data_IF_885133268875
#
_entry.id   IF_885133268875
#
_cell.length_a   1.000
_cell.length_b   1.000
_cell.length_c   1.000
_cell.angle_alpha   90.00
_cell.angle_beta   90.00
_cell.angle_gamma   90.00
#
_symmetry.space_group_name_H-M   'P 1'
#
loop_
_entity.id
_entity.type
_entity.pdbx_description
1 polymer ?
#
# COMPACT_ATOMS: atom_id res chain seq x y z
N UNK A 1 21.50 27.36 6.90
CA UNK A 1 20.66 26.03 6.66
C UNK A 1 20.47 25.68 5.17
N UNK A 2 20.63 23.95 4.59
CA UNK A 2 19.77 24.19 3.36
C UNK A 2 19.04 23.41 3.86
N UNK A 3 17.30 23.96 3.10
CA UNK A 3 16.52 22.36 3.17
C UNK A 3 15.75 22.65 1.54
N UNK A 4 15.79 21.20 1.32
CA UNK A 4 14.99 21.07 0.22
C UNK A 4 13.31 21.38 -0.08
N UNK A 5 12.99 21.74 -1.74
CA UNK A 5 11.56 21.79 -1.23
C UNK A 5 11.24 22.65 -0.47
N UNK A 6 11.69 23.73 0.24
CA UNK A 6 11.11 24.77 1.19
C UNK A 6 10.39 25.98 0.32
N UNK A 7 9.67 26.43 0.25
CA UNK A 7 9.12 27.34 -1.20
C UNK A 7 9.66 29.09 -0.31
N UNK A 8 10.46 29.71 -0.67
CA UNK A 8 10.86 30.50 -0.54
C UNK A 8 10.39 31.72 -1.16
N UNK A 9 9.51 31.27 -2.33
CA UNK A 9 8.76 32.99 -2.86
C UNK A 9 7.23 32.67 -2.06
N UNK A 10 7.10 31.94 -1.48
CA UNK A 10 5.58 32.83 -0.41
C UNK A 10 5.72 33.85 0.69
N UNK A 11 4.98 34.79 0.03
CA UNK A 11 4.90 35.96 1.09
C UNK A 11 4.68 35.57 2.55
N UNK A 12 5.06 36.41 3.32
CA UNK A 12 4.72 36.53 4.76
C UNK A 12 3.66 36.30 5.31
N UNK A 13 2.44 37.00 4.74
CA UNK A 13 0.59 36.68 4.90
C UNK A 13 0.76 34.98 4.68
N UNK A 14 1.25 34.31 3.56
CA UNK A 14 0.96 33.16 3.09
C UNK A 14 1.58 32.08 4.25
N UNK A 15 2.88 32.18 4.53
CA UNK A 15 3.43 32.08 5.09
C UNK A 15 2.84 31.44 6.77
N UNK A 16 2.09 32.69 7.05
CA UNK A 16 1.48 33.15 8.63
C UNK A 16 0.29 32.29 8.69
N UNK A 17 -0.45 32.01 7.33
CA UNK A 17 -1.71 31.92 6.98
C UNK A 17 -1.75 30.16 6.91
N UNK A 18 -0.65 29.33 7.24
CA UNK A 18 -0.32 28.18 7.49
C UNK A 18 -0.39 27.94 8.79
N UNK A 19 -0.46 28.64 9.96
CA UNK A 19 -0.58 28.61 11.31
C UNK A 19 -0.06 28.60 12.12
N UNK A 20 0.51 28.00 13.25
CA UNK A 20 1.24 28.50 14.09
C UNK A 20 2.54 27.54 14.29
N UNK A 21 2.03 26.43 13.49
CA UNK A 21 2.59 25.38 13.37
C UNK A 21 3.99 24.68 15.14
N UNK A 22 3.38 24.54 15.74
CA UNK A 22 4.27 24.09 16.97
C UNK A 22 4.84 25.19 17.82
N UNK A 23 4.91 26.27 17.03
CA UNK A 23 5.07 27.58 17.50
C UNK A 23 3.54 28.44 18.51
N UNK A 24 3.79 27.89 19.89
CA UNK A 24 3.03 28.08 20.97
C UNK A 24 2.95 29.66 21.16
N UNK A 25 1.93 30.26 21.23
CA UNK A 25 2.07 31.89 21.50
C UNK A 25 2.62 31.99 23.03
N UNK A 26 2.59 31.56 24.12
CA UNK A 26 2.85 31.67 25.14
C UNK A 26 3.27 30.01 26.01
N UNK A 27 4.15 30.42 26.97
CA UNK A 27 4.26 28.92 27.91
C UNK A 27 3.32 28.14 28.34
N UNK A 28 2.99 27.31 27.84
CA UNK A 28 1.91 25.95 28.10
C UNK A 28 0.19 26.38 27.41
N UNK A 29 0.75 27.05 26.29
CA UNK A 29 -0.45 27.42 25.64
C UNK A 29 -0.41 26.08 24.13
N UNK A 30 -1.28 26.04 24.38
CA UNK A 30 -1.59 24.81 22.84
C UNK A 30 -0.88 24.93 21.57
N UNK A 31 0.13 23.99 21.35
CA UNK A 31 1.08 24.43 20.16
C UNK A 31 0.87 24.34 18.78
N UNK A 32 -0.28 23.79 18.69
CA UNK A 32 -1.09 23.18 17.16
C UNK A 32 -2.42 24.50 16.81
N UNK A 33 -2.78 25.19 16.28
CA UNK A 33 -3.75 25.93 16.28
C UNK A 33 -5.24 24.74 15.41
N UNK A 34 -6.46 25.36 15.69
CA UNK A 34 -7.57 24.79 14.94
C UNK A 34 -7.46 25.63 13.65
N UNK A 35 -6.94 26.77 13.24
CA UNK A 35 -6.56 27.24 11.94
C UNK A 35 -5.09 26.66 11.20
N UNK A 36 -4.61 25.64 11.75
CA UNK A 36 -3.18 24.91 10.95
C UNK A 36 -3.53 24.46 9.65
N UNK A 37 -2.63 25.05 8.71
CA UNK A 37 -3.15 24.48 7.58
C UNK A 37 -2.55 22.73 7.48
N UNK A 38 -2.39 21.95 7.73
CA UNK A 38 -2.10 20.67 8.21
C UNK A 38 -2.04 20.03 6.92
N UNK A 39 -2.72 19.93 6.04
CA UNK A 39 -2.83 19.62 4.83
C UNK A 39 -1.87 20.10 3.62
N UNK A 40 -1.44 21.62 4.09
CA UNK A 40 -0.50 21.96 3.34
C UNK A 40 0.87 21.46 2.91
N UNK A 41 1.20 21.42 1.89
CA UNK A 41 3.08 20.89 1.91
C UNK A 41 3.59 21.36 2.44
N UNK A 42 3.91 22.52 2.32
CA UNK A 42 4.99 23.34 3.38
C UNK A 42 4.23 23.74 5.02
N UNK A 43 3.33 23.24 5.10
CA UNK A 43 3.44 23.01 6.84
C UNK A 43 4.03 22.28 7.85
N UNK A 44 4.46 21.23 7.16
CA UNK A 44 5.61 20.17 7.35
C UNK A 44 6.63 21.01 7.93
N UNK A 45 7.13 21.62 7.01
CA UNK A 45 8.37 21.88 6.81
C UNK A 45 8.01 23.87 7.49
N UNK A 46 7.56 24.46 8.05
CA UNK A 46 7.14 25.16 8.79
C UNK A 46 7.00 24.70 10.88
N UNK A 47 6.59 23.58 10.88
CA UNK A 47 6.66 22.82 11.96
C UNK A 47 8.06 22.54 12.48
N UNK A 48 8.98 21.98 10.96
CA UNK A 48 10.16 22.12 11.15
C UNK A 48 11.39 22.87 11.72
N UNK A 49 10.87 24.51 10.95
CA UNK A 49 12.10 25.15 11.28
C UNK A 49 11.38 25.86 12.64
N UNK A 50 10.16 25.34 12.99
CA UNK A 50 9.63 26.23 14.28
C UNK A 50 10.39 25.54 15.16
N UNK A 51 10.53 24.09 15.28
CA UNK A 51 11.18 23.24 16.38
C UNK A 51 12.85 23.44 16.11
N UNK A 52 13.48 23.46 15.04
CA UNK A 52 14.70 23.80 14.93
C UNK A 52 15.13 25.11 15.94
N UNK A 53 14.16 26.36 16.06
CA UNK A 53 14.82 27.45 16.37
C UNK A 53 15.04 28.17 14.86
N UNK A 54 14.92 28.12 13.71
CA UNK A 54 16.13 28.70 12.46
C UNK A 54 14.51 29.52 11.52
N UNK A 55 14.75 30.34 11.39
CA UNK A 55 13.81 31.70 10.78
C UNK A 55 13.88 30.65 9.24
N UNK A 56 12.81 31.35 8.31
CA UNK A 56 13.05 30.63 6.91
C UNK A 56 13.68 31.38 6.43
N UNK A 57 14.25 33.04 6.66
CA UNK A 57 15.21 33.86 6.11
C UNK A 57 16.44 33.09 5.86
N UNK A 58 16.94 32.20 7.54
CA UNK A 58 17.74 31.53 7.51
C UNK A 58 18.53 30.62 6.51
N UNK A 59 17.09 29.71 5.86
CA UNK A 59 17.18 28.55 5.01
C UNK A 59 17.76 29.42 3.43
N UNK A 60 19.00 28.90 2.77
CA UNK A 60 19.49 28.88 1.89
C UNK A 60 18.89 28.36 0.44
N UNK A 61 18.56 28.47 -0.56
CA UNK A 61 17.59 27.77 -1.67
C UNK A 61 18.87 26.42 -2.00
N UNK A 62 18.32 25.21 -1.86
CA UNK A 62 19.17 24.22 -2.52
C UNK A 62 19.57 24.12 -3.93
N UNK A 63 20.83 24.58 -4.44
CA UNK A 63 21.11 24.74 -5.78
C UNK A 63 20.19 23.33 -6.76
N UNK A 64 19.28 23.19 -7.51
CA UNK A 64 19.07 22.90 -8.63
C UNK A 64 19.72 22.94 -9.66
N UNK A 65 21.11 22.63 -10.03
CA UNK A 65 21.45 22.43 -11.20
C UNK A 65 21.67 20.96 -11.59
N UNK A 66 21.19 20.92 -13.14
CA UNK A 66 21.09 19.33 -13.61
C UNK A 66 20.18 19.65 -14.70
N UNK A 67 19.83 17.82 -15.21
CA UNK A 67 18.67 17.86 -16.49
C UNK A 67 17.77 17.34 -15.72
N UNK A 68 17.65 17.75 -14.48
CA UNK A 68 16.14 17.20 -14.61
C UNK A 68 15.58 18.57 -13.25
N UNK A 69 16.45 19.68 -13.68
CA UNK A 69 15.84 20.89 -12.84
C UNK A 69 14.46 21.24 -13.90
N UNK A 70 13.55 21.74 -12.90
CA UNK A 70 12.13 22.13 -13.54
C UNK A 70 12.28 23.52 -13.84
N UNK A 71 11.37 23.73 -15.13
CA UNK A 71 11.59 25.59 -15.10
C UNK A 71 10.98 26.02 -14.15
N UNK A 72 11.71 26.94 -13.55
CA UNK A 72 11.08 28.06 -12.91
C UNK A 72 9.32 28.29 -13.05
N UNK A 73 8.91 28.57 -14.12
CA UNK A 73 7.56 28.86 -14.52
C UNK A 73 6.25 28.07 -13.24
N UNK A 74 6.75 26.17 -13.35
CA UNK A 74 6.45 25.55 -13.15
C UNK A 74 6.19 25.49 -11.27
N UNK A 75 7.60 25.57 -10.86
CA UNK A 75 7.41 25.91 -9.66
C UNK A 75 6.32 27.08 -8.91
N UNK A 76 6.54 28.29 -9.93
CA UNK A 76 5.51 29.13 -9.04
C UNK A 76 3.85 28.86 -9.65
N UNK A 77 3.61 28.36 -10.71
CA UNK A 77 1.87 27.65 -10.59
C UNK A 77 1.87 26.45 -9.62
N UNK A 78 2.78 26.02 -8.87
CA UNK A 78 2.66 25.03 -8.37
C UNK A 78 2.68 25.40 -6.62
N UNK A 79 3.28 26.03 -6.25
CA UNK A 79 3.32 27.14 -5.62
C UNK A 79 1.72 28.37 -5.47
N UNK A 80 1.42 28.40 -6.28
CA UNK A 80 0.29 29.42 -6.48
C UNK A 80 -0.71 28.16 -6.16
N UNK A 81 -1.01 26.70 -7.20
CA UNK A 81 -1.93 25.80 -6.66
C UNK A 81 -2.49 25.31 -5.50
N UNK A 82 -1.16 25.56 -4.42
CA UNK A 82 -1.60 25.13 -2.86
C UNK A 82 -1.50 26.22 -1.82
N UNK A 83 -1.94 27.66 -2.48
CA UNK A 83 -2.25 28.51 -1.45
C UNK A 83 -3.20 28.45 -0.41
N UNK A 84 -3.12 28.79 0.28
CA UNK A 84 -4.12 28.53 1.83
C UNK A 84 -5.62 29.09 1.20
N UNK A 85 -6.96 29.19 1.92
CA UNK A 85 -8.11 30.01 1.77
C UNK A 85 -7.75 31.11 1.44
N UNK A 86 -6.82 31.69 1.95
CA UNK A 86 -7.28 33.88 2.46
C UNK A 86 -6.31 34.07 1.18
N UNK A 87 -5.22 33.55 0.75
CA UNK A 87 -4.23 33.61 0.16
C UNK A 87 -4.92 33.44 -1.29
N UNK A 88 -5.58 32.21 -1.41
CA UNK A 88 -5.57 31.85 -2.69
C UNK A 88 -6.99 32.69 -3.69
N UNK A 89 -7.52 33.92 -3.26
CA UNK A 89 -8.15 34.58 -3.38
C UNK A 89 -7.98 35.47 -4.63
N UNK A 90 -6.23 35.26 -4.45
CA UNK A 90 -5.95 35.73 -6.20
C UNK A 90 -5.62 35.24 -7.22
N UNK A 91 -6.53 34.13 -6.94
CA UNK A 91 -6.45 33.10 -8.34
C UNK A 91 -7.16 34.16 -9.69
N UNK A 92 -8.28 34.47 -8.93
CA UNK A 92 -8.87 34.81 -10.01
C UNK A 92 -8.09 36.49 -11.41
N UNK A 93 -7.24 37.15 -10.33
CA UNK A 93 -6.20 37.72 -11.24
C UNK A 93 -4.94 37.40 -11.70
N UNK A 94 -4.88 36.20 -11.51
CA UNK A 94 -3.58 35.53 -11.78
C UNK A 94 -3.36 35.54 -13.70
N UNK A 95 -2.19 36.19 -14.18
CA UNK A 95 -1.95 36.09 -15.16
C UNK A 95 -1.96 34.90 -15.67
N UNK A 96 -2.55 34.53 -16.74
CA UNK A 96 -2.36 33.15 -17.45
C UNK A 96 -1.76 32.03 -17.45
N UNK A 97 0.28 33.49 -17.98
CA UNK A 97 1.23 32.43 -17.89
C UNK A 97 1.81 31.67 -16.77
N UNK A 98 1.29 32.43 -15.28
CA UNK A 98 1.26 32.29 -13.83
C UNK A 98 0.12 30.49 -13.69
N UNK A 99 -0.73 30.42 -14.45
CA UNK A 99 -1.86 29.41 -14.37
C UNK A 99 -1.40 28.23 -15.08
N UNK A 100 -0.45 28.19 -16.11
CA UNK A 100 0.18 26.99 -16.70
C UNK A 100 0.94 26.06 -16.74
N UNK A 101 0.49 25.20 -16.65
CA UNK A 101 1.35 23.79 -15.89
C UNK A 101 1.90 23.61 -17.69
N UNK A 102 2.86 24.07 -17.89
CA UNK A 102 3.62 23.76 -19.28
C UNK A 102 4.02 22.20 -19.45
N UNK A 103 3.94 21.20 -19.77
CA UNK A 103 4.09 19.84 -20.36
C UNK A 103 3.20 18.97 -19.36
N UNK A 104 2.26 19.42 -18.86
CA UNK A 104 1.37 18.45 -18.40
C UNK A 104 0.11 18.17 -18.99
N UNK A 105 0.08 16.67 -19.00
CA UNK A 105 -1.06 16.61 -19.77
C UNK A 105 -1.65 15.76 -18.91
N UNK A 106 -3.26 15.81 -19.07
CA UNK A 106 -4.24 14.95 -18.25
C UNK A 106 -5.15 14.25 -19.17
N UNK A 107 -5.32 13.15 -18.56
CA UNK A 107 -5.75 11.52 -19.29
C UNK A 107 -7.12 11.42 -18.57
N UNK A 108 -8.15 10.98 -18.63
CA UNK A 108 -9.33 10.32 -18.31
C UNK A 108 -9.23 8.63 -19.01
N UNK A 109 -9.58 8.10 -18.22
CA UNK A 109 -9.66 6.75 -18.55
C UNK A 109 -11.18 6.30 -17.91
N UNK A 110 -12.34 5.16 -18.36
CA UNK A 110 -13.38 4.84 -18.35
C UNK A 110 -13.37 3.97 -17.25
N UNK A 111 -12.21 3.13 -17.12
CA UNK A 111 -12.03 2.07 -16.32
C UNK A 111 -10.58 2.38 -16.11
N UNK A 112 -10.60 1.44 -14.70
CA UNK A 112 -8.86 1.27 -13.85
C UNK A 112 -8.03 0.41 -14.44
N UNK A 113 -8.77 -0.12 -15.79
CA UNK A 113 -7.62 -1.16 -16.74
C UNK A 113 -7.35 -0.51 -17.96
N UNK A 114 -8.29 0.16 -18.48
CA UNK A 114 -7.88 1.12 -19.71
C UNK A 114 -6.42 1.93 -18.97
N UNK A 115 -6.82 2.93 -17.24
CA UNK A 115 -5.99 3.57 -17.41
C UNK A 115 -4.74 3.05 -17.09
N UNK A 116 -4.71 1.76 -16.56
CA UNK A 116 -3.21 1.28 -16.17
C UNK A 116 -2.52 0.36 -17.87
N UNK A 117 -3.42 -0.24 -18.73
CA UNK A 117 -2.99 0.16 -20.08
C UNK A 117 -2.35 1.35 -20.81
N UNK A 118 -3.24 2.03 -20.86
CA UNK A 118 -2.73 3.69 -21.26
C UNK A 118 -1.33 4.01 -20.36
N UNK A 119 -0.86 3.98 -18.92
CA UNK A 119 -0.18 4.49 -17.88
C UNK A 119 1.05 3.42 -18.81
N UNK A 120 0.70 2.25 -18.54
CA UNK A 120 2.15 1.44 -19.65
C UNK A 120 2.63 1.37 -21.02
N UNK A 121 1.32 2.06 -21.97
CA UNK A 121 1.75 2.44 -22.89
C UNK A 121 2.87 3.82 -23.26
N UNK A 122 1.90 4.51 -22.39
CA UNK A 122 3.54 5.72 -21.94
C UNK A 122 4.79 5.79 -21.63
N UNK A 123 5.00 4.62 -20.68
CA UNK A 123 6.11 4.36 -20.02
C UNK A 123 6.75 3.48 -20.89
N UNK A 124 6.03 3.10 -21.92
CA UNK A 124 6.87 2.02 -22.80
C UNK A 124 6.83 3.44 -23.95
N UNK A 125 6.56 4.42 -24.37
CA UNK A 125 6.57 5.09 -25.32
C UNK A 125 7.97 5.97 -25.19
N UNK A 126 8.10 6.50 -23.35
CA UNK A 126 8.91 7.02 -22.89
C UNK A 126 10.44 5.95 -23.18
N UNK A 127 10.28 5.04 -23.09
CA UNK A 127 11.70 4.58 -22.55
C UNK A 127 12.30 3.68 -24.06
N UNK A 128 11.63 4.09 -25.30
CA UNK A 128 11.55 4.05 -26.96
C UNK A 128 13.30 5.76 -26.83
N UNK A 129 13.26 6.40 -25.96
CA UNK A 129 14.37 7.32 -26.10
C UNK A 129 15.37 6.82 -24.98
N UNK A 130 16.43 6.64 -25.53
CA UNK A 130 17.64 5.90 -25.04
C UNK A 130 17.96 6.82 -23.97
N UNK A 131 18.19 6.04 -22.45
CA UNK A 131 18.69 7.30 -21.24
C UNK A 131 17.36 7.55 -20.92
N UNK A 132 16.17 7.81 -21.01
CA UNK A 132 14.92 8.87 -20.21
C UNK A 132 14.77 7.70 -19.45
N UNK A 133 14.29 8.53 -18.39
CA UNK A 133 14.03 7.72 -16.83
C UNK A 133 12.74 8.35 -16.88
N UNK A 134 11.76 6.90 -16.56
CA UNK A 134 10.56 7.47 -16.14
C UNK A 134 10.03 6.92 -14.75
N UNK A 135 9.24 7.65 -13.89
CA UNK A 135 8.68 7.10 -12.62
C UNK A 135 6.82 7.31 -12.78
N UNK A 136 6.54 6.10 -12.21
CA UNK A 136 4.94 6.33 -12.17
C UNK A 136 4.42 5.86 -10.52
N UNK A 137 3.61 7.39 -10.48
CA UNK A 137 3.70 7.66 -8.78
C UNK A 137 2.29 7.24 -8.38
N UNK A 138 1.66 6.41 -7.27
CA UNK A 138 0.19 5.78 -7.54
C UNK A 138 0.44 5.86 -6.19
N UNK A 139 -0.64 5.95 -5.57
CA UNK A 139 -0.99 5.36 -3.83
C UNK A 139 -1.71 3.89 -4.16
N UNK A 140 -2.40 3.83 -5.24
CA UNK A 140 -3.39 2.87 -5.55
C UNK A 140 -2.26 1.40 -5.55
N UNK A 141 -1.98 0.97 -5.28
CA UNK A 141 -1.65 -0.51 -5.49
C UNK A 141 -2.08 -1.65 -6.66
N UNK A 142 -3.59 -1.72 -6.57
CA UNK A 142 -4.01 -2.39 -7.53
C UNK A 142 -3.70 -2.00 -8.84
N UNK A 143 -3.95 -0.17 -9.16
CA UNK A 143 -3.22 0.19 -10.27
C UNK A 143 -1.98 0.24 -10.54
N UNK A 144 -0.81 0.31 -9.54
CA UNK A 144 0.40 -0.39 -9.86
C UNK A 144 0.42 -1.54 -10.17
N UNK A 145 -0.05 -2.69 -9.48
CA UNK A 145 0.42 -3.88 -10.37
C UNK A 145 -0.54 -4.16 -11.51
N UNK A 146 -1.24 -3.60 -11.85
CA UNK A 146 -1.77 -3.67 -13.40
C UNK A 146 -0.80 -3.12 -14.44
N UNK A 147 -0.55 -2.03 -13.56
CA UNK A 147 0.78 -1.39 -14.68
C UNK A 147 1.98 -2.04 -14.97
N UNK A 148 2.26 -2.97 -13.99
CA UNK A 148 3.30 -3.65 -14.06
C UNK A 148 3.24 -4.63 -15.06
N UNK A 149 1.82 -5.67 -14.69
CA UNK A 149 1.67 -6.48 -15.72
C UNK A 149 1.29 -6.26 -17.05
N UNK A 150 1.27 -4.93 -17.16
CA UNK A 150 1.31 -5.03 -18.63
C UNK A 150 2.45 -4.28 -19.25
N UNK A 151 3.39 -3.74 -18.36
CA UNK A 151 5.46 -3.97 -19.32
C UNK A 151 5.63 -4.80 -18.82
N UNK A 152 5.05 -6.28 -17.92
CA UNK A 152 5.92 -7.67 -18.44
C UNK A 152 5.66 -8.13 -20.01
N UNK A 153 4.96 -7.69 -20.66
CA UNK A 153 4.40 -7.97 -21.72
C UNK A 153 5.79 -7.47 -23.01
N UNK A 154 6.01 -6.29 -22.46
CA UNK A 154 7.39 -6.17 -23.12
C UNK A 154 8.64 -5.90 -22.37
N UNK A 155 8.24 -7.41 -21.23
CA UNK A 155 9.89 -7.56 -20.82
C UNK A 155 10.28 -6.58 -20.14
N UNK A 156 9.65 -5.14 -19.92
CA UNK A 156 10.19 -3.60 -19.10
C UNK A 156 9.94 -4.04 -17.16
N UNK A 157 10.38 -4.23 -16.89
CA UNK A 157 10.65 -4.79 -15.42
C UNK A 157 10.56 -3.15 -15.15
N UNK A 158 9.19 -2.81 -14.16
CA UNK A 158 9.37 -1.67 -13.18
C UNK A 158 9.72 -1.66 -11.77
N UNK A 159 10.76 -1.09 -11.03
CA UNK A 159 11.05 -1.40 -9.88
C UNK A 159 9.53 -0.92 -8.98
N UNK A 160 9.17 -1.55 -8.52
CA UNK A 160 8.26 -1.10 -7.59
C UNK A 160 8.58 -1.49 -6.11
N UNK A 161 8.78 0.02 -5.35
CA UNK A 161 9.44 0.38 -4.42
C UNK A 161 8.87 0.16 -3.57
N UNK A 162 7.84 -0.17 -3.29
CA UNK A 162 7.20 -0.84 -1.96
C UNK A 162 6.84 -2.23 -2.06
N UNK A 163 7.19 -2.93 -3.08
CA UNK A 163 7.74 -4.90 -3.25
C UNK A 163 5.74 -4.83 -3.02
N UNK A 164 5.93 -6.60 -2.90
CA UNK A 164 4.89 -7.37 -2.80
C UNK A 164 4.52 -7.24 -0.86
N UNK A 165 3.43 -7.04 -0.91
CA UNK A 165 3.19 -7.32 0.79
C UNK A 165 3.50 -8.90 1.19
N UNK A 166 3.91 -9.28 2.88
CA UNK A 166 4.21 -10.44 2.93
C UNK A 166 2.63 -11.17 2.67
N UNK A 167 1.92 -10.43 3.44
CA UNK A 167 0.44 -11.45 2.70
C UNK A 167 0.44 -11.61 1.66
N UNK A 168 0.54 -10.84 0.85
CA UNK A 168 0.62 -11.57 -0.83
C UNK A 168 0.95 -12.63 -1.59
N UNK A 169 2.42 -13.28 -0.30
CA UNK A 169 2.58 -14.21 -1.27
C UNK A 169 2.56 -15.32 -0.36
N UNK A 170 2.68 -16.75 -1.05
CA UNK A 170 2.06 -17.72 -0.77
C UNK A 170 2.95 -18.22 0.32
N UNK A 171 4.16 -17.69 0.68
CA UNK A 171 4.23 -17.86 2.57
C UNK A 171 3.87 -17.28 3.27
N UNK A 172 3.37 -16.08 3.29
CA UNK A 172 2.73 -15.24 4.04
C UNK A 172 0.88 -15.50 4.46
N UNK A 173 0.43 -15.88 3.07
CA UNK A 173 -0.71 -16.12 2.99
C UNK A 173 -1.39 -17.98 3.99
N UNK A 174 0.09 -18.32 3.97
CA UNK A 174 0.26 -19.77 4.69
C UNK A 174 0.43 -19.42 6.11
N UNK A 175 1.26 -18.48 6.48
CA UNK A 175 0.99 -18.07 7.68
C UNK A 175 -0.17 -17.68 8.33
N UNK A 176 -0.82 -16.61 7.65
CA UNK A 176 -2.05 -16.18 7.63
C UNK A 176 -3.22 -17.11 8.43
N UNK A 177 -3.29 -18.62 7.69
CA UNK A 177 -3.68 -19.26 7.85
C UNK A 177 -4.21 -20.07 8.79
N UNK A 178 -2.50 -20.47 8.99
CA UNK A 178 -2.03 -20.92 10.36
C UNK A 178 -2.67 -19.91 11.61
N UNK A 179 -2.19 -18.57 11.79
CA UNK A 179 -2.97 -17.80 12.77
C UNK A 179 -4.22 -17.90 12.54
N UNK A 180 -5.26 -18.03 11.48
CA UNK A 180 -6.49 -18.00 11.19
C UNK A 180 -6.85 -19.28 12.30
N UNK A 181 -6.01 -20.15 12.20
CA UNK A 181 -6.61 -21.50 12.38
C UNK A 181 -6.61 -21.84 13.57
N UNK A 182 -5.31 -20.99 14.41
CA UNK A 182 -4.59 -21.08 16.03
C UNK A 182 -6.04 -20.11 16.75
N UNK A 183 -6.21 -18.63 16.02
CA UNK A 183 -7.46 -17.62 16.38
C UNK A 183 -8.25 -18.51 16.80
N UNK A 184 -9.34 -19.07 15.74
CA UNK A 184 -10.62 -19.58 16.15
C UNK A 184 -10.61 -21.07 16.25
N UNK A 185 -9.37 -21.52 17.06
CA UNK A 185 -9.53 -22.88 17.80
C UNK A 185 -9.99 -24.22 16.30
N UNK A 186 -9.08 -23.78 15.75
CA UNK A 186 -9.23 -24.72 14.50
C UNK A 186 -10.44 -24.94 13.54
N UNK A 187 -11.47 -23.65 13.90
CA UNK A 187 -12.73 -23.89 13.09
C UNK A 187 -12.93 -24.24 11.62
N UNK A 188 -13.97 -25.33 10.96
CA UNK A 188 -13.97 -26.20 10.15
C UNK A 188 -13.48 -25.18 8.66
N UNK A 189 -13.82 -23.84 8.74
CA UNK A 189 -13.20 -23.13 6.80
C UNK A 189 -11.80 -22.43 7.19
N UNK A 190 -11.32 -22.03 8.42
CA UNK A 190 -10.06 -21.96 8.22
C UNK A 190 -9.16 -23.13 8.18
N UNK A 191 -9.53 -24.06 8.83
CA UNK A 191 -8.76 -25.79 8.67
C UNK A 191 -9.19 -26.17 7.00
N UNK A 192 -9.97 -25.82 6.67
CA UNK A 192 -10.18 -26.56 5.01
C UNK A 192 -9.28 -25.22 3.99
N UNK A 193 -9.13 -24.28 4.10
CA UNK A 193 -8.51 -22.92 4.05
C UNK A 193 -7.20 -23.76 3.49
N UNK A 194 -6.57 -23.82 4.93
CA UNK A 194 -4.97 -24.33 5.25
C UNK A 194 -5.01 -25.93 4.62
N UNK A 195 -5.72 -26.81 4.90
CA UNK A 195 -5.90 -27.64 3.98
C UNK A 195 -5.02 -27.60 2.25
N UNK A 196 -6.28 -26.91 1.69
CA UNK A 196 -6.38 -26.62 0.38
C UNK A 196 -5.16 -25.46 -0.18
N UNK A 197 -4.37 -25.19 1.21
CA UNK A 197 -3.21 -24.26 0.18
C UNK A 197 -2.10 -24.82 -0.32
N UNK A 198 -1.79 -24.32 -1.23
CA UNK A 198 -0.49 -24.59 -2.52
C UNK A 198 0.72 -25.07 -2.15
N UNK A 199 0.83 -25.00 -0.83
CA UNK A 199 2.23 -25.41 0.08
C UNK A 199 2.01 -26.14 1.34
N UNK A 200 0.70 -26.95 1.15
CA UNK A 200 0.35 -28.05 2.15
C UNK A 200 -0.42 -29.13 1.64
N UNK A 201 0.92 -30.07 1.48
CA UNK A 201 0.67 -31.52 0.93
C UNK A 201 1.09 -32.45 2.37
N UNK A 202 1.42 -32.41 3.32
CA UNK A 202 2.30 -33.14 4.15
C UNK A 202 2.99 -34.21 3.98
N UNK A 203 3.72 -33.97 2.97
CA UNK A 203 4.75 -35.35 2.35
C UNK A 203 4.15 -35.82 1.24
N UNK A 204 2.60 -36.14 1.08
CA UNK A 204 1.85 -36.80 -0.21
C UNK A 204 2.36 -35.83 -1.33
N UNK A 205 1.37 -36.74 -2.37
CA UNK A 205 1.63 -36.22 -3.72
C UNK A 205 0.58 -35.34 -3.65
N UNK A 206 0.31 -33.90 -4.39
CA UNK A 206 -0.58 -32.87 -4.18
C UNK A 206 -1.65 -33.36 -4.85
N UNK A 207 -2.06 -33.78 -5.55
CA UNK A 207 -3.12 -33.96 -6.39
C UNK A 207 -4.01 -34.92 -5.31
N UNK A 208 -3.54 -36.42 -4.76
CA UNK A 208 -3.97 -36.87 -4.04
C UNK A 208 -4.42 -36.58 -2.60
N UNK A 209 -3.44 -35.38 -1.83
CA UNK A 209 -3.57 -34.14 -0.71
C UNK A 209 -5.48 -33.97 -0.85
N UNK A 210 -5.49 -33.14 -2.33
CA UNK A 210 -6.21 -32.11 -2.73
C UNK A 210 -7.65 -33.33 -3.01
N UNK A 211 -7.45 -34.35 -3.11
CA UNK A 211 -8.35 -35.48 -3.21
C UNK A 211 -8.96 -35.88 -1.97
N UNK A 212 -8.41 -35.89 -0.76
CA UNK A 212 -8.70 -36.40 0.34
C UNK A 212 -9.41 -35.25 0.90
N UNK A 213 -8.67 -34.12 0.80
CA UNK A 213 -9.04 -32.58 1.60
C UNK A 213 -10.78 -32.64 1.42
N UNK A 214 -10.57 -32.31 -0.21
CA UNK A 214 -12.25 -32.31 -0.60
C UNK A 214 -13.45 -33.31 -0.72
N UNK A 215 -12.98 -34.49 0.12
CA UNK A 215 -13.70 -35.45 0.50
C UNK A 215 -14.65 -34.85 2.49
N UNK A 216 -13.50 -34.43 2.64
CA UNK A 216 -13.50 -33.69 4.07
C UNK A 216 -14.45 -32.39 4.40
N UNK A 217 -14.00 -31.44 2.67
CA UNK A 217 -14.73 -30.44 2.62
C UNK A 217 -15.89 -30.26 2.09
N UNK A 218 -16.26 -31.82 1.60
CA UNK A 218 -17.44 -31.98 0.78
C UNK A 218 -18.56 -32.17 2.02
N UNK A 219 -18.29 -32.90 2.91
CA UNK A 219 -19.18 -33.46 4.51
C UNK A 219 -19.30 -31.83 5.43
N UNK A 220 -18.41 -31.32 5.14
CA UNK A 220 -18.31 -30.00 5.88
C UNK A 220 -19.10 -28.74 5.55
N UNK A 221 -20.18 -28.89 4.29
CA UNK A 221 -21.12 -28.22 4.05
C UNK A 221 -22.61 -28.53 4.32
N UNK A 222 -22.53 -29.10 5.44
CA UNK A 222 -23.67 -29.54 6.26
C UNK A 222 -23.58 -28.55 7.33
N UNK A 223 -24.62 -28.69 8.69
CA UNK A 223 -24.64 -28.15 9.82
C UNK A 223 -23.09 -27.51 10.01
N UNK A 224 -22.56 -26.89 10.69
CA UNK A 224 -21.47 -26.10 11.04
C UNK A 224 -21.10 -27.15 12.47
N UNK A 225 -20.06 -27.80 12.17
CA UNK A 225 -19.76 -28.77 13.20
C UNK A 225 -18.85 -27.60 14.33
N UNK A 226 -18.91 -28.14 15.86
CA UNK A 226 -17.80 -27.64 16.79
C UNK A 226 -16.42 -27.21 16.14
N UNK A 227 -16.17 -26.11 17.36
CA UNK A 227 -14.48 -25.68 16.91
C UNK A 227 -13.87 -26.84 17.53
N UNK A 228 -12.34 -27.04 17.24
CA UNK A 228 -11.66 -28.12 17.91
C UNK A 228 -11.35 -29.23 16.59
N UNK A 229 -10.13 -29.72 17.16
CA UNK A 229 -9.64 -30.80 16.41
C UNK A 229 -10.44 -32.24 16.46
N UNK A 230 -10.82 -32.33 17.28
CA UNK A 230 -12.36 -33.40 17.78
C UNK A 230 -13.44 -33.98 16.78
N UNK A 231 -13.67 -33.19 16.61
CA UNK A 231 -15.00 -32.91 15.64
C UNK A 231 -14.85 -33.45 14.00
N UNK A 232 -13.31 -33.06 13.93
CA UNK A 232 -12.48 -33.40 12.23
C UNK A 232 -12.30 -34.97 12.59
N UNK A 233 -11.72 -35.35 14.24
CA UNK A 233 -10.95 -36.66 14.08
C UNK A 233 -12.11 -37.58 13.97
N UNK A 234 -13.69 -37.31 14.52
CA UNK A 234 -14.69 -38.04 14.34
C UNK A 234 -15.49 -38.53 13.12
N UNK A 235 -15.31 -36.77 12.33
CA UNK A 235 -15.35 -36.82 11.15
C UNK A 235 -14.87 -37.73 9.87
N UNK A 236 -13.18 -37.52 9.79
CA UNK A 236 -12.50 -38.30 9.57
C UNK A 236 -12.42 -39.94 9.93
N UNK A 237 -12.29 -40.39 11.05
CA UNK A 237 -13.08 -41.86 11.52
C UNK A 237 -14.07 -42.26 10.81
N UNK A 238 -15.31 -41.59 10.84
CA UNK A 238 -16.34 -41.97 10.13
C UNK A 238 -16.24 -41.86 8.40
N UNK A 239 -15.76 -41.80 7.34
CA UNK A 239 -15.60 -41.13 6.65
C UNK A 239 -14.61 -42.10 5.71
N UNK A 240 -13.38 -42.35 6.83
CA UNK A 240 -11.95 -43.35 6.45
C UNK A 240 -12.97 -44.57 6.07
N UNK A 241 -13.88 -44.84 7.01
CA UNK A 241 -14.22 -46.58 6.43
C UNK A 241 -14.72 -47.19 5.02
N UNK A 242 -14.90 -45.91 4.30
CA UNK A 242 -15.09 -45.67 3.00
C UNK A 242 -14.35 -45.16 2.02
N UNK A 243 -13.13 -44.14 2.46
CA UNK A 243 -11.84 -43.26 1.92
C UNK A 243 -10.95 -44.33 2.37
N UNK A 244 -9.99 -45.16 1.74
CA UNK A 244 -8.49 -45.02 1.65
C UNK A 244 -7.54 -43.61 1.27
N UNK A 245 -6.74 -43.60 2.65
CA UNK A 245 -5.59 -42.83 2.41
C UNK A 245 -6.20 -41.53 3.50
N UNK A 246 -7.36 -41.15 3.62
CA UNK A 246 -8.45 -40.49 4.66
C UNK A 246 -7.54 -40.15 5.80
N UNK A 247 -7.22 -41.19 6.45
CA UNK A 247 -6.70 -41.23 7.85
C UNK A 247 -5.13 -40.49 8.24
N UNK A 248 -4.47 -41.02 6.78
CA UNK A 248 -3.23 -41.05 6.51
C UNK A 248 -2.75 -39.22 6.17
N UNK A 249 -3.61 -38.81 5.27
CA UNK A 249 -4.37 -37.32 5.00
C UNK A 249 -4.28 -36.40 6.40
N UNK A 250 -5.35 -36.92 7.26
CA UNK A 250 -5.31 -36.26 8.49
C UNK A 250 -4.41 -36.42 9.51
N UNK A 251 -3.54 -37.58 9.96
CA UNK A 251 -2.94 -37.44 10.29
C UNK A 251 -1.59 -36.75 10.34
N UNK A 252 -0.86 -36.61 9.08
CA UNK A 252 -0.56 -35.29 8.51
C UNK A 252 -0.49 -33.91 8.76
N UNK A 253 -1.75 -33.69 8.48
CA UNK A 253 -2.49 -32.44 9.04
C UNK A 253 -2.57 -32.32 10.20
N UNK A 254 -3.18 -33.09 11.28
CA UNK A 254 -2.93 -33.17 12.08
C UNK A 254 -1.96 -33.01 13.55
N UNK A 255 -1.09 -33.44 12.94
CA UNK A 255 0.27 -34.01 13.56
C UNK A 255 0.80 -32.63 13.83
N UNK A 256 0.65 -31.63 12.70
CA UNK A 256 1.35 -30.12 12.33
C UNK A 256 0.93 -29.48 13.09
N UNK A 257 -0.54 -29.66 13.58
CA UNK A 257 -1.67 -28.17 13.73
C UNK A 257 -1.69 -28.51 15.61
N UNK A 258 -1.46 -30.20 16.46
CA UNK A 258 -1.62 -30.00 17.40
C UNK A 258 -0.67 -28.91 18.16
N UNK A 259 0.34 -28.74 18.18
CA UNK A 259 1.42 -27.80 18.92
C UNK A 259 0.63 -26.36 19.03
N UNK A 260 0.06 -26.23 17.73
CA UNK A 260 -0.34 -24.44 17.29
C UNK A 260 -1.98 -24.78 18.27
N UNK A 261 -2.87 -25.51 18.11
CA UNK A 261 -4.17 -25.47 18.54
C UNK A 261 -3.82 -25.19 20.29
N UNK A 262 -2.58 -25.94 20.34
CA UNK A 262 -2.79 -26.44 22.33
C UNK A 262 -1.87 -24.82 22.43
N UNK A 263 -1.12 -24.45 22.08
CA UNK A 263 -0.35 -23.09 22.81
C UNK A 263 -1.47 -22.18 22.60
N UNK A 264 -2.50 -21.79 21.58
CA UNK A 264 -3.44 -20.71 21.14
C UNK A 264 -4.62 -20.87 22.51
N UNK A 265 -4.67 -22.24 23.05
CA UNK A 265 -5.78 -22.36 24.08
C UNK A 265 -5.69 -22.01 25.46
N UNK A 266 -4.12 -21.54 25.67
CA UNK A 266 -3.69 -21.15 27.10
C UNK A 266 -3.40 -19.74 26.87
#
# INVERSE_FOLDING_TARGET
MVLPDLDLSLTDAVWDELGRAGAAPQPGAEPFGRGDAVAHPQYHLKLLLNRMGVAREEVQPWHRKGLAAASPERSHAISKLFLPPIASREWVDLPADKRRLSNVRIMQAANPEEEAQAIALLVREALETPEKRIAVITPDRALARRVVHHLARWEIVADDSAGRPLSDTAAGRLLLLLAEVAAKGAAPVAMMALAMHPLVHGGMDRREWLAQARIVEHELRGPRPREGLEPLDDLVAKLGKHSAGLAEWWSALRSALVPLVESAGS
#
